data_IF_048886744886
#
_entry.id   IF_048886744886
#
_cell.length_a   1.000
_cell.length_b   1.000
_cell.length_c   1.000
_cell.angle_alpha   90.00
_cell.angle_beta   90.00
_cell.angle_gamma   90.00
#
_symmetry.space_group_name_H-M   'P 1'
#
loop_
_entity.id
_entity.type
_entity.pdbx_description
1 polymer ?
#
# COMPACT_ATOMS: atom_id res chain seq x y z
N UNK A 1 16.94 0.19 -11.22
CA UNK A 1 16.68 1.12 -10.98
C UNK A 1 16.42 0.70 -9.53
N UNK A 2 16.47 2.06 -8.64
CA UNK A 2 16.30 1.95 -7.10
C UNK A 2 14.98 1.56 -7.04
N UNK A 3 14.84 0.57 -6.43
CA UNK A 3 13.10 0.62 -5.70
C UNK A 3 12.38 1.63 -4.82
N UNK A 4 13.35 2.43 -4.28
CA UNK A 4 12.93 3.67 -3.73
C UNK A 4 12.15 4.68 -4.67
N UNK A 5 13.23 4.50 -5.91
CA UNK A 5 12.45 5.80 -6.97
C UNK A 5 11.21 4.66 -7.72
N UNK A 6 11.35 4.08 -8.00
CA UNK A 6 9.91 2.87 -8.43
C UNK A 6 8.99 3.33 -7.69
N UNK A 7 9.14 3.30 -6.55
CA UNK A 7 7.88 3.64 -5.44
C UNK A 7 7.26 5.11 -5.18
N UNK A 8 8.08 5.64 -5.63
CA UNK A 8 8.00 7.49 -5.82
C UNK A 8 7.56 7.89 -7.16
N UNK A 9 7.56 7.25 -8.50
CA UNK A 9 7.43 7.59 -9.80
C UNK A 9 6.46 6.54 -9.93
N UNK A 10 5.67 5.35 -8.83
CA UNK A 10 4.72 4.44 -9.70
C UNK A 10 3.17 5.75 -9.78
N UNK A 11 2.54 6.15 -8.78
CA UNK A 11 1.42 6.80 -8.47
C UNK A 11 1.70 7.81 -9.29
N UNK A 12 2.69 8.80 -9.69
CA UNK A 12 2.50 9.92 -10.83
C UNK A 12 2.17 9.42 -12.43
N UNK A 13 3.26 7.98 -12.33
CA UNK A 13 3.13 7.34 -13.67
C UNK A 13 1.49 6.61 -13.92
N UNK A 14 0.82 6.14 -13.16
CA UNK A 14 -0.51 5.78 -13.30
C UNK A 14 -1.28 7.43 -13.28
N UNK A 15 -0.92 8.36 -12.97
CA UNK A 15 -1.86 9.65 -12.97
C UNK A 15 -1.87 10.36 -14.44
N UNK A 16 -0.35 10.08 -14.73
CA UNK A 16 0.02 10.10 -16.71
C UNK A 16 -0.76 9.57 -17.47
N UNK A 17 -0.48 8.19 -17.08
CA UNK A 17 -1.57 7.53 -18.11
C UNK A 17 -2.81 7.57 -18.29
N UNK A 18 -4.20 7.55 -17.25
CA UNK A 18 -5.26 8.08 -17.15
C UNK A 18 -5.18 9.51 -17.62
N UNK A 19 -4.55 10.45 -16.58
CA UNK A 19 -4.76 11.52 -18.05
C UNK A 19 -4.62 11.56 -19.46
N UNK A 20 -3.66 10.64 -20.03
CA UNK A 20 -3.46 10.38 -21.40
C UNK A 20 -4.08 9.93 -22.11
N UNK A 21 -5.21 8.54 -21.48
CA UNK A 21 -6.46 8.33 -21.51
C UNK A 21 -7.43 9.35 -21.79
N UNK A 22 -7.53 9.88 -21.04
CA UNK A 22 -8.58 10.64 -20.87
C UNK A 22 -8.59 12.06 -22.23
N UNK A 23 -7.36 12.16 -22.50
CA UNK A 23 -7.25 13.05 -23.30
C UNK A 23 -7.39 12.53 -24.96
N UNK A 24 -6.84 11.15 -24.83
CA UNK A 24 -7.22 10.42 -26.16
C UNK A 24 -8.77 10.10 -26.42
N UNK A 25 -9.52 10.30 -25.43
CA UNK A 25 -11.11 9.98 -25.29
C UNK A 25 -11.47 11.23 -26.36
N UNK A 26 -11.52 12.23 -25.67
CA UNK A 26 -11.52 13.66 -25.75
C UNK A 26 -11.30 13.82 -27.24
N UNK A 27 -10.14 13.20 -27.81
CA UNK A 27 -9.39 14.07 -29.38
C UNK A 27 -10.47 12.36 -29.65
N UNK A 28 -10.91 11.48 -29.79
CA UNK A 28 -10.79 10.45 -30.56
C UNK A 28 -12.51 10.48 -30.63
N UNK A 29 -13.17 10.89 -29.60
CA UNK A 29 -14.73 11.83 -30.01
C UNK A 29 -14.69 13.02 -30.83
N UNK A 30 -13.90 13.60 -30.89
CA UNK A 30 -13.56 15.24 -31.90
C UNK A 30 -13.46 14.82 -33.10
N UNK A 31 -12.46 13.90 -33.51
CA UNK A 31 -11.52 13.39 -34.77
C UNK A 31 -12.03 12.19 -35.52
N UNK A 32 -12.37 11.21 -34.75
CA UNK A 32 -13.07 10.13 -35.13
C UNK A 32 -14.36 9.63 -34.33
N UNK A 33 -15.36 10.47 -34.19
CA UNK A 33 -16.96 10.30 -33.52
C UNK A 33 -17.22 8.78 -33.99
N UNK A 34 -17.06 7.66 -34.71
CA UNK A 34 -18.01 6.59 -34.88
C UNK A 34 -16.48 5.61 -34.39
N UNK A 35 -15.62 5.61 -33.69
CA UNK A 35 -14.59 5.19 -32.93
C UNK A 35 -15.00 4.57 -31.65
N UNK A 36 -15.41 3.32 -31.47
CA UNK A 36 -15.95 2.77 -29.85
C UNK A 36 -14.42 2.40 -29.09
N UNK A 37 -13.13 2.46 -29.71
CA UNK A 37 -11.91 2.48 -28.75
C UNK A 37 -11.96 2.70 -27.24
N UNK A 38 -12.36 3.91 -27.12
CA UNK A 38 -12.09 4.87 -25.50
C UNK A 38 -13.85 4.90 -24.84
N UNK A 39 -14.71 4.16 -26.02
CA UNK A 39 -16.02 4.37 -25.12
C UNK A 39 -16.35 3.65 -23.55
N UNK A 40 -14.99 2.77 -23.47
CA UNK A 40 -15.28 2.62 -22.05
C UNK A 40 -14.91 3.15 -20.90
N UNK A 41 -14.03 4.11 -21.62
CA UNK A 41 -13.13 5.15 -20.09
C UNK A 41 -14.27 6.79 -20.24
N UNK A 42 -14.06 6.87 -18.92
CA UNK A 42 -14.88 7.44 -17.87
C UNK A 42 -13.66 8.06 -17.04
N UNK A 43 -14.73 9.49 -16.29
CA UNK A 43 -13.94 9.99 -15.29
C UNK A 43 -14.20 8.59 -14.30
N UNK A 44 -15.12 7.99 -14.09
CA UNK A 44 -15.49 7.23 -12.95
C UNK A 44 -14.47 5.92 -12.74
N UNK A 45 -13.89 5.05 -14.03
CA UNK A 45 -12.77 4.32 -14.39
C UNK A 45 -11.42 5.03 -13.56
N UNK A 46 -11.05 6.45 -14.35
CA UNK A 46 -10.14 6.73 -13.91
C UNK A 46 -9.66 6.84 -12.32
N UNK A 47 -10.77 7.55 -11.94
CA UNK A 47 -10.78 7.56 -10.45
C UNK A 47 -10.87 6.09 -9.74
N UNK A 48 -11.85 5.32 -10.45
CA UNK A 48 -11.32 3.52 -9.60
C UNK A 48 -10.07 3.07 -9.93
N UNK A 49 -9.72 3.38 -11.05
CA UNK A 49 -8.41 2.60 -11.22
C UNK A 49 -7.18 3.32 -10.47
N UNK A 50 -7.02 5.00 -10.36
CA UNK A 50 -6.19 5.17 -9.31
C UNK A 50 -6.52 4.86 -7.90
N UNK A 51 -7.69 4.99 -7.82
CA UNK A 51 -8.08 4.25 -5.92
C UNK A 51 -7.39 2.99 -5.81
N UNK A 52 -7.52 2.39 -6.69
CA UNK A 52 -7.11 0.47 -6.58
C UNK A 52 -5.74 0.96 -6.74
N UNK A 53 -4.73 1.64 -7.68
CA UNK A 53 -3.58 1.70 -7.49
C UNK A 53 -2.92 2.05 -6.50
N UNK A 54 -3.38 3.39 -5.63
CA UNK A 54 -2.92 3.41 -4.23
C UNK A 54 -3.08 2.69 -3.15
N UNK A 55 -4.48 1.75 -3.14
CA UNK A 55 -4.52 0.72 -2.47
C UNK A 55 -3.30 -0.67 -2.81
N UNK A 56 -3.37 -0.82 -3.91
CA UNK A 56 -1.84 -1.87 -4.12
C UNK A 56 -0.73 -1.20 -3.59
N UNK A 57 -0.50 -0.04 -4.08
CA UNK A 57 0.82 0.82 -3.58
C UNK A 57 1.02 0.19 -2.52
N UNK A 58 0.42 0.80 -0.93
CA UNK A 58 0.42 0.63 0.02
C UNK A 58 0.18 -0.93 0.40
N UNK A 59 -0.17 -1.74 -0.28
CA UNK A 59 0.41 -3.24 0.25
C UNK A 59 1.50 -3.95 -0.20
N UNK A 60 1.86 -2.82 -1.74
CA UNK A 60 3.22 -3.38 -2.17
C UNK A 60 4.57 -2.67 -0.95
N UNK A 61 4.03 -1.50 -0.90
CA UNK A 61 4.93 -1.12 0.59
C UNK A 61 5.35 -1.27 1.91
N UNK A 62 4.13 -1.70 1.77
CA UNK A 62 4.08 -2.63 3.47
C UNK A 62 4.43 -3.78 3.38
N UNK A 63 4.64 -4.68 1.87
CA UNK A 63 5.52 -6.22 1.84
C UNK A 63 6.61 -6.00 1.76
N UNK A 64 7.10 -5.03 0.32
CA UNK A 64 8.64 -5.30 0.39
C UNK A 64 9.56 -4.27 0.28
N UNK A 65 8.75 -2.93 1.03
CA UNK A 65 9.95 -2.23 1.67
C UNK A 65 10.63 -2.42 2.62
N UNK A 66 11.65 -2.74 2.82
CA UNK A 66 12.67 -2.89 4.21
C UNK A 66 13.26 -1.73 4.77
N UNK A 67 13.38 -1.69 6.48
CA UNK A 67 13.80 -0.20 7.40
C UNK A 67 12.08 0.09 7.86
N UNK A 68 11.19 -0.11 8.06
CA UNK A 68 9.96 -0.34 8.48
C UNK A 68 10.11 -0.99 9.35
N UNK A 69 9.25 -0.20 10.60
CA UNK A 69 9.05 -1.11 12.03
C UNK A 69 7.93 -2.14 12.03
N UNK A 70 7.53 -3.07 12.22
CA UNK A 70 6.84 -4.26 12.54
C UNK A 70 4.99 -3.59 12.16
N UNK A 71 5.11 -2.57 13.55
CA UNK A 71 3.64 -1.61 13.45
C UNK A 71 3.53 -0.64 11.92
N UNK A 72 4.28 -0.12 11.75
CA UNK A 72 4.35 1.07 10.44
C UNK A 72 3.87 -0.10 9.37
N UNK A 73 4.65 -1.14 9.11
CA UNK A 73 4.20 -2.60 7.98
C UNK A 73 2.88 -2.91 8.13
N UNK A 74 2.62 -3.32 8.87
CA UNK A 74 1.26 -3.41 9.56
C UNK A 74 -0.16 -2.67 9.18
N UNK A 75 0.32 -1.53 10.03
CA UNK A 75 -0.71 -0.08 9.44
C UNK A 75 -0.85 -0.26 7.68
N UNK A 76 0.41 -0.01 7.50
CA UNK A 76 0.54 0.17 5.56
C UNK A 76 -0.05 -1.04 5.07
N UNK A 77 -0.35 -2.16 5.14
CA UNK A 77 -0.51 -3.32 4.71
C UNK A 77 -2.22 -3.04 4.94
N UNK A 78 -3.26 -2.73 5.90
CA UNK A 78 -4.19 -2.64 6.33
C UNK A 78 -5.44 -1.03 5.52
N UNK A 79 -4.08 -0.13 5.35
CA UNK A 79 -4.66 1.22 4.63
C UNK A 79 -4.95 0.57 3.49
N UNK A 80 -4.06 -0.44 2.93
CA UNK A 80 -3.82 -0.89 1.15
C UNK A 80 -5.07 -1.22 1.17
N UNK A 81 -5.42 -2.46 2.13
CA UNK A 81 -6.38 -3.59 1.84
C UNK A 81 -8.26 -2.29 2.42
N UNK A 82 -8.01 -1.75 3.03
CA UNK A 82 -9.15 -0.90 3.32
C UNK A 82 -9.13 0.30 1.80
N UNK A 83 -7.87 1.07 1.43
CA UNK A 83 -8.26 1.72 0.20
C UNK A 83 -8.85 0.70 -0.80
N UNK A 84 -8.12 -0.56 -1.23
CA UNK A 84 -8.90 -1.82 -2.00
C UNK A 84 -10.16 -1.81 -2.24
N UNK A 85 -10.82 -1.28 -0.71
CA UNK A 85 -12.34 -1.47 -0.51
C UNK A 85 -13.21 -0.61 -0.53
N UNK A 86 -12.35 0.46 -0.98
CA UNK A 86 -13.14 1.67 -1.33
C UNK A 86 -13.00 1.77 -2.85
N UNK A 87 -11.80 1.21 -3.77
CA UNK A 87 -11.70 0.76 -4.79
C UNK A 87 -13.00 -0.16 -5.65
N UNK A 88 -13.11 -0.95 -4.87
CA UNK A 88 -14.15 -1.88 -5.27
C UNK A 88 -15.62 -1.36 -5.11
N UNK A 89 -16.03 -0.66 -4.40
CA UNK A 89 -17.16 0.42 -4.03
C UNK A 89 -17.13 1.18 -5.47
N UNK A 90 -16.39 1.70 -5.58
CA UNK A 90 -16.13 2.69 -6.84
C UNK A 90 -16.43 2.25 -7.99
N UNK A 91 -15.55 0.94 -8.29
CA UNK A 91 -16.07 -0.04 -9.52
C UNK A 91 -17.41 -1.11 -9.24
N UNK A 92 -18.25 -0.91 -8.34
CA UNK A 92 -19.66 -1.46 -7.84
C UNK A 92 -20.13 -0.30 -8.94
N UNK A 93 -19.67 0.60 -8.38
CA UNK A 93 -20.62 1.73 -8.72
C UNK A 93 -20.71 2.09 -10.59
N UNK A 94 -19.34 1.80 -10.89
CA UNK A 94 -18.77 1.58 -12.26
C UNK A 94 -19.48 0.87 -13.28
N UNK A 95 -19.34 -0.40 -12.74
CA UNK A 95 -20.10 -1.38 -13.59
C UNK A 95 -21.35 -2.37 -13.42
N UNK A 96 -21.89 -1.54 -12.07
CA UNK A 96 -23.27 -1.51 -11.73
C UNK A 96 -23.02 -3.39 -11.46
N UNK A 97 -22.08 -3.78 -10.03
CA UNK A 97 -21.60 -5.06 -9.81
C UNK A 97 -22.93 -5.60 -9.15
N UNK A 98 -23.13 -6.86 -9.64
CA UNK A 98 -24.41 -7.36 -8.45
C UNK A 98 -24.15 -7.45 -7.21
N UNK A 99 -25.15 -6.82 -6.45
CA UNK A 99 -24.77 -6.76 -4.92
C UNK A 99 -24.62 -7.63 -4.02
N UNK A 100 -25.11 -8.68 -4.30
CA UNK A 100 -24.70 -10.44 -3.55
C UNK A 100 -23.03 -10.52 -4.03
N UNK A 101 -22.76 -10.05 -4.89
CA UNK A 101 -21.14 -9.90 -5.16
C UNK A 101 -20.28 -9.24 -4.38
N UNK A 102 -20.92 -8.29 -3.90
CA UNK A 102 -19.69 -7.06 -3.30
C UNK A 102 -19.47 -7.60 -1.69
N UNK A 103 -20.07 -8.13 -1.12
CA UNK A 103 -19.79 -7.94 -0.09
C UNK A 103 -18.53 -9.12 0.40
N UNK A 104 -19.05 -10.89 -0.81
CA UNK A 104 -18.12 -11.80 -0.92
C UNK A 104 -16.74 -11.18 -0.94
N UNK A 105 -16.83 -10.20 -1.86
CA UNK A 105 -15.22 -9.45 -2.45
C UNK A 105 -14.91 -8.65 -1.79
N UNK A 106 -15.23 -8.14 -0.56
CA UNK A 106 -15.21 -7.31 0.55
C UNK A 106 -14.34 -7.99 1.38
N UNK A 107 -14.86 -9.36 1.75
CA UNK A 107 -14.56 -10.15 3.08
C UNK A 107 -13.29 -11.07 2.37
N UNK A 108 -13.16 -11.43 1.22
CA UNK A 108 -12.01 -11.64 0.48
C UNK A 108 -10.34 -10.61 0.83
N UNK A 109 -10.72 -9.38 0.30
CA UNK A 109 -10.05 -8.37 0.32
C UNK A 109 -9.62 -8.10 1.85
N UNK A 110 -10.13 -8.16 2.98
CA UNK A 110 -9.83 -8.15 4.20
C UNK A 110 -9.43 -8.99 4.36
N UNK A 111 -9.93 -10.23 4.21
CA UNK A 111 -8.86 -11.48 4.97
C UNK A 111 -7.95 -11.78 4.20
N UNK A 112 -7.49 -11.17 2.95
CA UNK A 112 -6.11 -11.05 2.93
C UNK A 112 -5.08 -10.64 3.25
N UNK A 113 -5.35 -9.00 3.32
CA UNK A 113 -5.02 -7.75 4.18
C UNK A 113 -4.56 -8.75 5.53
N UNK A 114 -5.48 -9.31 6.23
CA UNK A 114 -5.22 -9.19 7.57
C UNK A 114 -3.57 -10.58 7.40
N UNK A 115 -4.01 -11.76 6.53
CA UNK A 115 -3.39 -13.15 6.44
C UNK A 115 -1.54 -12.20 5.85
N UNK A 116 -1.72 -10.90 4.78
CA UNK A 116 -0.45 -10.73 4.61
C UNK A 116 -0.01 -9.90 5.29
N UNK A 117 -0.77 -9.24 6.41
CA UNK A 117 0.21 -8.68 7.57
C UNK A 117 0.22 -9.15 8.18
N UNK A 118 -0.02 -10.83 8.84
CA UNK A 118 0.55 -11.69 9.28
C UNK A 118 2.19 -12.07 9.16
N UNK A 119 2.04 -12.51 8.08
CA UNK A 119 2.95 -12.82 7.36
C UNK A 119 4.31 -12.21 6.91
N UNK A 120 3.97 -11.07 7.13
CA UNK A 120 5.20 -10.14 6.57
C UNK A 120 5.54 -9.70 7.92
N UNK A 121 4.78 -9.47 9.14
CA UNK A 121 5.19 -9.20 10.45
C UNK A 121 5.49 -10.47 11.74
N UNK A 122 5.75 -11.45 10.72
CA UNK A 122 5.91 -13.07 11.14
C UNK A 122 5.23 -13.40 12.65
N UNK A 123 4.35 -12.61 12.57
CA UNK A 123 3.52 -13.00 13.83
C UNK A 123 3.63 -11.81 14.76
N UNK A 124 4.92 -10.98 14.53
CA UNK A 124 5.12 -10.65 15.79
C UNK A 124 3.81 -9.66 16.32
N UNK A 125 3.82 -9.46 17.75
CA UNK A 125 2.71 -7.96 18.64
C UNK A 125 3.65 -6.53 18.17
N UNK A 126 2.01 -5.85 18.19
CA UNK A 126 2.21 -4.72 17.80
C UNK A 126 3.05 -4.10 18.72
N UNK A 127 3.20 -4.54 20.16
CA UNK A 127 4.15 -4.28 21.31
C UNK A 127 5.28 -5.18 21.43
N UNK A 128 6.04 -5.28 20.28
CA UNK A 128 7.35 -6.10 20.51
C UNK A 128 8.38 -4.78 20.70
N UNK A 129 8.68 -4.70 21.87
CA UNK A 129 9.66 -3.33 22.11
C UNK A 129 10.82 -3.86 21.60
N UNK A 130 11.66 -2.83 21.25
CA UNK A 130 13.15 -2.87 21.28
C UNK A 130 13.88 -3.74 21.92
N UNK A 131 13.18 -3.30 23.44
CA UNK A 131 13.91 -4.20 24.86
C UNK A 131 13.64 -4.98 24.97
N UNK A 132 12.69 -6.10 24.57
CA UNK A 132 13.10 -7.84 24.41
C UNK A 132 13.92 -8.18 23.01
N UNK A 133 14.43 -7.64 22.41
CA UNK A 133 15.50 -7.88 21.38
C UNK A 133 17.03 -8.97 22.65
N UNK A 134 17.10 -9.67 21.82
CA UNK A 134 18.15 -10.75 22.60
C UNK A 134 19.74 -9.97 22.43
N UNK A 135 20.47 -9.81 23.27
CA UNK A 135 21.22 -8.72 23.47
C UNK A 135 21.08 -7.13 23.97
N UNK A 136 19.92 -6.44 23.97
CA UNK A 136 19.52 -4.83 24.19
C UNK A 136 19.98 -5.07 25.90
N UNK A 137 21.02 -3.87 25.86
CA UNK A 137 21.76 -3.64 27.26
C UNK A 137 20.54 -2.84 27.73
N UNK A 138 19.86 -2.66 28.75
CA UNK A 138 19.32 -1.34 29.65
C UNK A 138 20.88 -0.33 29.93
N UNK A 139 19.44 0.88 30.03
CA UNK A 139 20.29 2.19 30.12
C UNK A 139 21.52 1.86 31.52
N UNK A 140 21.09 1.32 32.41
CA UNK A 140 21.74 0.98 33.44
C UNK A 140 23.08 -0.21 33.62
N UNK A 141 23.13 -1.01 32.04
CA UNK A 141 23.74 -1.94 31.80
C UNK A 141 24.86 -1.37 30.98
N UNK A 142 24.18 -0.35 30.31
CA UNK A 142 25.32 0.71 29.24
C UNK A 142 26.23 1.78 30.32
N UNK A 143 25.74 1.95 31.37
CA UNK A 143 26.19 2.85 32.49
C UNK A 143 27.01 2.32 32.90
N UNK A 144 26.77 0.87 33.51
CA UNK A 144 27.62 -0.02 34.41
C UNK A 144 28.87 -0.37 33.40
N UNK A 145 29.11 -0.07 32.10
CA UNK A 145 30.50 -0.78 31.60
C UNK A 145 30.88 0.31 31.34
N UNK A 146 30.31 1.37 30.80
CA UNK A 146 30.72 2.95 30.85
C UNK A 146 31.92 3.42 31.68
N UNK A 147 31.61 2.93 32.87
CA UNK A 147 32.23 3.41 34.67
C UNK A 147 33.02 2.27 34.59
N UNK A 148 32.79 0.92 33.95
CA UNK A 148 34.54 -0.09 34.30
C UNK A 148 34.97 -0.08 33.05
N UNK A 149 34.93 1.12 31.96
CA UNK A 149 35.87 1.13 31.15
C UNK A 149 36.61 2.53 31.60
N UNK A 150 35.81 3.03 32.28
CA UNK A 150 36.82 4.34 32.72
C UNK A 150 37.94 4.14 34.22
N UNK A 151 37.13 3.21 34.58
CA UNK A 151 38.00 2.63 35.84
C UNK A 151 39.28 1.65 35.18
N UNK A 152 39.10 1.16 34.54
CA UNK A 152 40.22 0.15 33.41
C UNK A 152 41.47 1.42 33.15
N UNK A 153 41.07 2.42 32.38
CA UNK A 153 41.95 3.12 31.53
C UNK A 153 42.22 4.45 32.59
N UNK A 154 42.27 4.50 33.81
CA UNK A 154 42.92 5.39 34.87
C UNK A 154 43.67 5.00 35.33
#
# INVERSE_FOLDING_TARGET
>A
MDKKILSRIFLPFVLLILAGLWLAEVLLAKYSPDSNVLAWYSLNWAVTIFVAAVGIKFLCDGIFMGGKGVISRRLTIIAGAVVLVVALFCLAFTIALPKNLVMPIVAIILTAGIFLGILVTGGKKWDTADNQKVGYKNYHQRKAEEEKAERKNG
#
